data_IF_632399854704
#
_entry.id   IF_632399854704
#
_cell.length_a   1.000
_cell.length_b   1.000
_cell.length_c   1.000
_cell.angle_alpha   90.00
_cell.angle_beta   90.00
_cell.angle_gamma   90.00
#
_symmetry.space_group_name_H-M   'P 1'
#
loop_
_entity.id
_entity.type
_entity.pdbx_description
1 polymer ?
#
# COMPACT_ATOMS: atom_id res chain seq x y z
N UNK A 1 -8.37 6.67 29.40
CA UNK A 1 -6.75 5.91 28.29
C UNK A 1 -7.30 4.72 27.59
N UNK A 2 -8.43 3.74 27.70
CA UNK A 2 -8.95 2.63 26.65
C UNK A 2 -9.12 2.75 25.42
N UNK A 3 -10.64 3.81 25.92
CA UNK A 3 -11.14 4.42 24.48
C UNK A 3 -10.08 5.71 23.59
N UNK A 4 -9.87 6.67 24.69
CA UNK A 4 -9.02 7.90 23.77
C UNK A 4 -7.84 7.28 23.04
N UNK A 5 -6.92 6.77 24.09
CA UNK A 5 -5.75 6.02 22.93
C UNK A 5 -5.88 6.12 21.48
N UNK A 6 -7.09 4.58 21.55
CA UNK A 6 -7.57 4.01 19.86
C UNK A 6 -7.91 5.19 19.00
N UNK A 7 -8.38 5.87 19.57
CA UNK A 7 -9.27 7.42 18.74
C UNK A 7 -7.78 7.94 18.22
N UNK A 8 -7.19 8.51 19.12
CA UNK A 8 -6.45 9.48 19.00
C UNK A 8 -5.36 8.61 17.83
N UNK A 9 -4.91 7.57 17.93
CA UNK A 9 -4.04 6.81 16.88
C UNK A 9 -4.78 6.91 15.98
N UNK A 10 -5.86 6.30 15.46
CA UNK A 10 -6.61 6.13 13.88
C UNK A 10 -7.03 7.63 13.59
N UNK A 11 -6.97 8.64 14.51
CA UNK A 11 -6.91 9.84 13.81
C UNK A 11 -5.64 10.33 13.35
N UNK A 12 -4.84 9.95 14.01
CA UNK A 12 -3.80 10.64 14.02
C UNK A 12 -2.54 9.97 12.86
N UNK A 13 -3.19 8.41 13.34
CA UNK A 13 -2.69 7.89 11.23
C UNK A 13 -3.22 7.69 10.25
N UNK A 14 -4.52 7.98 10.15
CA UNK A 14 -4.99 8.47 9.30
C UNK A 14 -4.98 9.98 8.52
N UNK A 15 -4.67 10.81 9.24
CA UNK A 15 -4.12 12.02 9.08
C UNK A 15 -2.76 12.00 8.06
N UNK A 16 -1.90 11.41 9.03
CA UNK A 16 -0.63 10.96 8.41
C UNK A 16 -0.51 9.84 6.88
N UNK A 17 -1.24 9.33 7.06
CA UNK A 17 -0.83 8.16 5.67
C UNK A 17 -1.82 9.04 4.99
N UNK A 18 -3.13 9.70 4.93
CA UNK A 18 -3.57 10.30 4.10
C UNK A 18 -2.79 11.42 2.96
N UNK A 19 -2.27 12.63 3.72
CA UNK A 19 -0.94 13.24 3.22
C UNK A 19 -0.14 12.42 2.61
N UNK A 20 0.10 11.02 3.43
CA UNK A 20 1.08 10.09 2.66
C UNK A 20 0.43 10.12 1.12
N UNK A 21 -0.41 9.56 1.30
CA UNK A 21 -1.28 8.95 -0.27
C UNK A 21 -1.75 10.40 -1.26
N UNK A 22 -2.31 11.32 -0.88
CA UNK A 22 -2.40 12.54 -1.45
C UNK A 22 -1.48 13.13 -1.91
N UNK A 23 -0.42 13.08 -1.35
CA UNK A 23 1.24 13.52 -1.55
C UNK A 23 2.04 12.40 -2.91
N UNK A 24 1.23 11.79 -2.93
CA UNK A 24 1.71 10.87 -4.14
C UNK A 24 0.37 10.71 -5.68
N UNK A 25 -0.88 11.44 -4.85
CA UNK A 25 -1.82 11.74 -6.35
C UNK A 25 -1.93 12.81 -6.25
N UNK A 26 -1.12 14.16 -5.80
CA UNK A 26 -1.65 15.58 -6.01
C UNK A 26 0.01 16.16 -6.23
N UNK A 27 0.98 16.02 -5.48
CA UNK A 27 2.04 15.97 -5.85
C UNK A 27 2.76 15.78 -6.86
N UNK A 28 2.61 16.26 -8.33
CA UNK A 28 3.47 15.76 -9.67
C UNK A 28 5.34 15.69 -9.15
N UNK A 29 5.52 14.74 -9.32
CA UNK A 29 6.99 14.56 -8.44
C UNK A 29 8.23 15.52 -10.07
N UNK A 30 8.71 16.37 -9.01
CA UNK A 30 9.35 17.54 -9.37
C UNK A 30 10.69 16.80 -10.24
N UNK A 31 10.61 17.12 -11.52
CA UNK A 31 11.56 16.65 -12.87
C UNK A 31 12.20 17.82 -13.05
N UNK A 32 13.98 17.59 -13.32
CA UNK A 32 14.46 18.66 -14.07
C UNK A 32 15.27 18.20 -15.10
N UNK A 33 14.73 18.89 -16.54
CA UNK A 33 14.81 18.39 -17.72
C UNK A 33 15.92 19.54 -18.28
N UNK A 34 17.33 18.93 -18.49
CA UNK A 34 18.30 19.85 -20.07
C UNK A 34 18.47 18.96 -21.12
N UNK A 35 17.52 19.28 -21.61
CA UNK A 35 17.53 18.83 -23.58
C UNK A 35 18.67 19.94 -24.46
N UNK A 36 19.15 19.27 -24.61
CA UNK A 36 20.66 19.32 -25.54
C UNK A 36 20.21 19.30 -26.92
N UNK A 37 19.11 18.50 -27.33
CA UNK A 37 18.68 17.94 -28.53
C UNK A 37 17.17 18.87 -28.94
N UNK A 38 17.57 20.13 -29.59
CA UNK A 38 16.47 20.90 -30.14
C UNK A 38 15.40 20.29 -31.06
N UNK A 39 15.29 18.98 -31.62
CA UNK A 39 15.15 18.35 -32.78
C UNK A 39 13.82 16.94 -32.43
N UNK A 40 13.62 16.25 -33.04
CA UNK A 40 12.16 15.85 -32.53
C UNK A 40 12.00 14.27 -31.84
N UNK A 41 13.30 13.96 -31.05
CA UNK A 41 13.78 13.10 -29.87
C UNK A 41 13.29 14.08 -28.43
N UNK A 42 14.00 14.89 -28.42
CA UNK A 42 14.38 15.75 -27.24
C UNK A 42 13.03 16.55 -27.21
N UNK A 43 12.27 16.91 -27.94
CA UNK A 43 11.03 17.91 -27.72
C UNK A 43 10.01 16.82 -27.53
N UNK A 44 9.94 15.68 -28.22
CA UNK A 44 8.58 14.86 -28.22
C UNK A 44 9.10 14.21 -26.48
N UNK A 45 10.12 13.79 -26.16
CA UNK A 45 10.24 13.31 -24.69
C UNK A 45 9.54 14.29 -23.65
N UNK A 46 10.25 15.49 -23.72
CA UNK A 46 9.77 16.72 -22.56
C UNK A 46 8.19 16.91 -22.96
N UNK A 47 7.89 16.71 -23.97
CA UNK A 47 6.18 16.77 -24.53
C UNK A 47 5.83 15.52 -23.51
N UNK A 48 6.27 14.38 -24.05
CA UNK A 48 5.54 13.21 -23.61
C UNK A 48 5.53 13.17 -21.72
N UNK A 49 6.45 14.04 -21.13
CA UNK A 49 6.46 13.98 -19.60
C UNK A 49 5.90 14.92 -19.29
N UNK A 50 5.68 15.80 -19.95
CA UNK A 50 5.04 17.10 -19.65
C UNK A 50 3.69 16.90 -19.00
N UNK A 51 3.18 15.98 -20.77
CA UNK A 51 1.55 15.60 -21.24
C UNK A 51 0.84 14.86 -19.67
N UNK A 52 1.81 14.09 -19.25
CA UNK A 52 1.34 12.98 -18.14
C UNK A 52 1.32 14.13 -16.58
N UNK A 53 0.05 13.28 -15.89
CA UNK A 53 -0.17 14.51 -15.33
C UNK A 53 0.53 14.30 -13.37
N UNK A 54 1.48 13.52 -13.92
CA UNK A 54 2.17 12.69 -12.95
C UNK A 54 3.60 13.30 -12.14
N UNK A 55 4.30 14.17 -13.38
CA UNK A 55 5.35 14.86 -13.84
C UNK A 55 5.20 16.47 -13.28
N UNK A 56 5.80 16.61 -12.95
CA UNK A 56 6.18 18.24 -12.85
C UNK A 56 7.60 18.58 -13.51
N UNK A 57 7.64 18.58 -14.85
CA UNK A 57 8.65 18.84 -15.61
C UNK A 57 9.49 20.69 -15.43
N UNK A 58 10.25 20.56 -15.22
CA UNK A 58 11.03 22.12 -15.44
C UNK A 58 12.27 21.72 -16.57
N UNK A 59 12.26 22.49 -17.58
CA UNK A 59 13.21 23.18 -18.58
C UNK A 59 14.20 23.59 -17.85
N UNK A 60 15.42 23.32 -18.12
CA UNK A 60 16.69 24.47 -18.12
C UNK A 60 17.92 24.01 -18.78
N UNK A 61 17.70 24.45 -19.95
CA UNK A 61 18.76 24.11 -20.99
C UNK A 61 19.86 24.61 -21.18
N UNK A 62 20.45 25.76 -20.01
CA UNK A 62 21.61 26.19 -19.63
C UNK A 62 22.49 25.73 -18.72
N UNK A 63 22.04 24.68 -18.08
CA UNK A 63 22.41 23.91 -16.75
C UNK A 63 23.68 23.27 -17.42
N UNK A 64 24.63 22.63 -16.79
CA UNK A 64 25.23 21.90 -16.86
C UNK A 64 25.03 20.83 -16.05
N UNK A 65 26.19 19.45 -16.55
CA UNK A 65 25.63 18.15 -16.17
C UNK A 65 25.87 18.23 -14.60
N UNK A 66 26.88 18.78 -14.10
CA UNK A 66 27.50 18.97 -12.71
C UNK A 66 26.47 20.14 -12.26
N UNK A 67 25.88 20.84 -12.23
CA UNK A 67 25.12 21.67 -12.02
C UNK A 67 23.31 20.69 -11.47
N UNK A 68 22.94 20.37 -12.71
CA UNK A 68 21.72 19.27 -12.63
C UNK A 68 22.40 17.93 -11.57
N UNK A 69 23.55 17.64 -11.22
CA UNK A 69 23.44 16.49 -10.16
C UNK A 69 23.30 17.00 -8.92
N UNK A 70 23.95 18.55 -8.90
CA UNK A 70 23.84 18.99 -7.33
C UNK A 70 22.12 19.55 -7.08
N UNK A 71 21.63 19.83 -8.24
CA UNK A 71 20.24 20.26 -7.89
C UNK A 71 19.72 18.89 -7.43
N UNK A 72 19.80 17.82 -8.13
CA UNK A 72 18.84 16.66 -7.27
C UNK A 72 19.64 15.90 -5.87
N UNK A 73 21.19 16.19 -5.73
CA UNK A 73 21.70 15.64 -4.37
C UNK A 73 21.11 16.65 -3.48
N UNK A 74 20.83 18.05 -3.77
CA UNK A 74 20.09 18.70 -3.07
C UNK A 74 18.46 18.66 -2.55
N UNK A 75 17.71 17.41 -3.40
CA UNK A 75 16.62 17.68 -2.71
C UNK A 75 15.33 18.72 -3.30
N UNK A 76 15.96 19.23 -4.28
CA UNK A 76 15.13 20.79 -5.12
C UNK A 76 14.43 19.73 -6.30
N UNK A 77 14.79 18.58 -6.59
CA UNK A 77 13.94 17.96 -7.83
C UNK A 77 14.68 16.24 -7.41
N UNK A 78 13.46 15.33 -7.64
CA UNK A 78 13.71 14.03 -7.53
C UNK A 78 14.20 13.39 -8.58
N UNK A 79 14.14 14.09 -9.71
CA UNK A 79 14.60 13.37 -10.66
C UNK A 79 15.89 14.13 -12.05
N UNK A 80 16.48 13.93 -12.40
CA UNK A 80 17.51 14.85 -13.51
C UNK A 80 17.49 13.89 -14.77
N UNK A 81 17.57 14.69 -16.12
CA UNK A 81 17.57 13.87 -16.81
C UNK A 81 18.14 14.74 -17.49
N UNK A 82 19.01 14.28 -18.66
CA UNK A 82 20.05 14.93 -19.79
C UNK A 82 19.39 14.15 -20.93
N UNK A 83 19.37 14.98 -22.35
CA UNK A 83 19.70 14.19 -23.39
C UNK A 83 20.29 15.19 -24.02
N UNK A 84 21.04 14.43 -24.69
CA UNK A 84 22.77 14.89 -25.65
C UNK A 84 22.46 15.64 -26.91
N UNK A 85 23.22 16.60 -27.26
CA UNK A 85 22.92 16.93 -28.34
C UNK A 85 22.63 16.33 -29.30
N UNK A 86 22.37 16.14 -30.77
CA UNK A 86 21.97 15.30 -32.00
C UNK A 86 21.90 13.98 -31.67
N UNK A 87 20.87 13.62 -30.46
CA UNK A 87 20.56 12.58 -30.15
C UNK A 87 19.31 12.12 -31.60
N UNK A 88 18.53 13.10 -32.10
CA UNK A 88 17.77 12.60 -32.53
C UNK A 88 18.27 11.78 -34.49
N UNK A 89 19.60 12.82 -34.33
CA UNK A 89 20.57 12.65 -36.00
C UNK A 89 21.09 11.00 -35.88
N UNK A 90 21.55 10.36 -34.59
CA UNK A 90 22.37 9.38 -34.15
C UNK A 90 20.73 8.61 -33.99
N UNK A 91 19.79 8.25 -33.61
CA UNK A 91 18.64 7.68 -33.82
C UNK A 91 18.37 7.44 -35.48
N UNK A 92 18.26 8.34 -36.26
CA UNK A 92 17.86 8.24 -37.65
C UNK A 92 19.18 7.25 -38.25
N UNK A 93 20.23 7.60 -37.82
CA UNK A 93 21.57 7.20 -38.71
C UNK A 93 21.37 5.84 -37.93
N UNK A 94 21.16 5.64 -36.82
CA UNK A 94 20.90 3.97 -36.11
C UNK A 94 20.03 3.11 -37.02
N UNK A 95 18.80 3.79 -37.36
CA UNK A 95 17.66 3.32 -38.07
C UNK A 95 17.79 3.43 -39.76
N UNK A 96 18.54 3.94 -40.10
CA UNK A 96 18.81 4.14 -41.94
C UNK A 96 19.81 2.92 -41.95
N UNK A 97 20.69 2.28 -40.75
CA UNK A 97 21.80 1.50 -40.70
C UNK A 97 21.31 0.26 -40.67
N UNK A 98 20.43 0.03 -39.57
CA UNK A 98 19.25 -1.26 -39.81
C UNK A 98 18.49 -1.72 -40.98
N UNK A 99 18.30 -0.68 -41.62
CA UNK A 99 17.18 -0.58 -42.80
C UNK A 99 18.45 -1.19 -44.43
N UNK A 100 19.13 -0.55 -44.08
CA UNK A 100 19.95 -0.98 -45.14
C UNK A 100 20.53 -2.43 -45.00
N UNK A 101 21.26 -2.77 -43.94
CA UNK A 101 21.56 -4.21 -43.75
C UNK A 101 20.37 -5.17 -43.76
N UNK A 102 18.99 -4.66 -44.19
CA UNK A 102 17.93 -5.69 -44.23
C UNK A 102 17.43 -5.97 -46.12
N UNK A 103 17.79 -5.03 -46.63
CA UNK A 103 18.23 -4.78 -48.06
C UNK A 103 19.34 -5.19 -49.00
N UNK A 104 19.37 -5.26 -50.22
CA UNK A 104 20.60 -5.60 -51.40
C UNK A 104 20.99 -4.56 -51.54
N UNK A 105 22.08 -4.76 -51.83
CA UNK A 105 23.14 -3.80 -51.56
C UNK A 105 23.13 -2.46 -52.76
N UNK A 106 22.23 -2.58 -53.35
CA UNK A 106 21.64 -2.18 -54.80
C UNK A 106 20.87 -0.72 -54.01
N UNK A 107 20.13 -1.28 -53.28
CA UNK A 107 19.16 0.02 -52.70
C UNK A 107 19.66 0.21 -51.23
N UNK A 108 20.64 -0.23 -50.72
CA UNK A 108 21.92 0.02 -49.60
C UNK A 108 22.20 1.78 -49.95
N UNK A 109 22.83 1.97 -51.49
CA UNK A 109 23.52 3.02 -51.59
C UNK A 109 22.73 4.25 -51.61
N UNK A 110 21.15 4.38 -51.85
CA UNK A 110 20.34 5.60 -51.47
C UNK A 110 20.55 5.96 -49.98
N UNK A 111 21.24 5.49 -48.95
CA UNK A 111 21.33 5.91 -48.04
C UNK A 111 22.42 6.39 -47.28
N UNK A 112 22.22 8.23 -47.92
CA UNK A 112 23.68 8.84 -47.34
C UNK A 112 23.49 9.03 -45.84
N UNK A 113 24.79 8.62 -45.58
CA UNK A 113 24.93 8.22 -44.31
C UNK A 113 25.48 10.06 -43.75
N UNK A 114 25.13 10.72 -42.49
CA UNK A 114 25.60 11.63 -42.43
C UNK A 114 26.89 11.11 -40.58
N UNK A 115 27.61 10.67 -41.18
CA UNK A 115 28.92 10.01 -40.70
C UNK A 115 29.03 8.85 -40.11
N UNK A 116 30.26 8.37 -39.93
CA UNK A 116 30.62 7.50 -40.34
C UNK A 116 30.87 6.49 -38.66
N UNK A 117 29.68 7.17 -37.22
CA UNK A 117 29.89 6.19 -36.24
C UNK A 117 28.63 5.64 -35.72
N UNK A 118 27.78 4.54 -35.21
CA UNK A 118 26.86 4.22 -34.83
C UNK A 118 26.80 4.28 -33.11
N UNK A 119 27.10 5.74 -32.63
CA UNK A 119 26.90 5.98 -31.33
C UNK A 119 25.56 5.71 -30.98
N UNK A 120 25.25 4.74 -29.84
CA UNK A 120 23.72 4.58 -29.45
C UNK A 120 23.73 6.00 -28.18
N UNK A 121 22.51 6.18 -28.60
CA UNK A 121 21.70 7.55 -28.09
C UNK A 121 22.08 7.38 -26.43
N UNK A 122 22.50 8.19 -25.42
CA UNK A 122 22.60 7.92 -24.17
C UNK A 122 21.92 8.86 -23.79
N UNK A 123 20.95 8.67 -22.61
CA UNK A 123 19.98 9.65 -22.28
C UNK A 123 20.60 9.56 -20.11
N UNK A 124 21.37 10.43 -19.84
CA UNK A 124 21.54 9.95 -18.68
C UNK A 124 20.30 10.14 -17.57
N UNK A 125 20.12 9.75 -16.82
CA UNK A 125 19.22 9.79 -15.77
C UNK A 125 19.50 9.69 -14.38
N UNK A 126 19.78 10.73 -13.54
CA UNK A 126 20.02 10.72 -11.95
C UNK A 126 18.76 11.05 -11.12
N UNK A 127 18.74 9.95 -10.24
CA UNK A 127 17.91 9.84 -9.73
C UNK A 127 18.20 10.46 -7.66
N UNK A 128 17.12 10.95 -7.16
CA UNK A 128 17.94 11.59 -5.89
C UNK A 128 17.73 9.75 -5.22
N UNK A 129 18.53 9.46 -4.22
CA UNK A 129 18.79 8.45 -2.95
C UNK A 129 17.34 8.17 -2.20
N UNK A 130 16.54 9.42 -1.58
CA UNK A 130 15.43 9.29 -1.02
C UNK A 130 14.46 8.48 -2.28
N UNK A 131 14.33 8.49 -3.33
CA UNK A 131 13.42 8.20 -4.10
C UNK A 131 13.27 6.54 -4.38
N UNK A 132 11.92 6.12 -3.87
CA UNK A 132 11.71 4.34 -3.44
C UNK A 132 12.00 3.88 -4.73
N UNK A 133 12.38 2.65 -5.18
CA UNK A 133 12.42 1.91 -5.93
C UNK A 133 11.09 1.97 -7.29
N UNK A 134 10.05 1.58 -6.54
CA UNK A 134 8.82 1.74 -7.51
C UNK A 134 8.77 2.82 -8.36
N UNK A 135 8.65 4.27 -7.86
CA UNK A 135 8.87 5.32 -8.57
C UNK A 135 10.18 5.19 -9.97
N UNK A 136 11.29 4.98 -9.48
CA UNK A 136 12.48 4.75 -10.78
C UNK A 136 11.82 3.71 -11.73
N UNK A 137 11.35 2.37 -11.22
CA UNK A 137 10.88 1.37 -11.80
C UNK A 137 9.48 2.33 -12.98
N UNK A 138 8.48 2.93 -12.10
CA UNK A 138 7.76 3.55 -13.20
C UNK A 138 8.59 4.58 -14.13
N UNK A 139 9.09 5.45 -13.81
CA UNK A 139 9.58 6.83 -14.44
C UNK A 139 10.37 6.13 -15.54
N UNK A 140 11.65 5.20 -15.08
CA UNK A 140 12.19 4.12 -16.32
C UNK A 140 10.72 3.75 -17.40
N UNK A 141 9.73 2.69 -16.95
CA UNK A 141 8.90 2.06 -17.85
C UNK A 141 8.29 3.64 -19.02
N UNK A 142 7.96 5.14 -18.07
CA UNK A 142 7.34 6.26 -19.26
C UNK A 142 8.04 6.41 -20.05
N UNK A 143 9.61 6.43 -19.43
CA UNK A 143 10.89 6.61 -20.81
C UNK A 143 10.81 6.29 -21.65
N UNK A 144 11.12 4.98 -21.36
CA UNK A 144 11.16 3.65 -22.67
C UNK A 144 9.61 3.64 -23.23
N UNK A 145 8.66 3.78 -22.93
CA UNK A 145 7.93 3.77 -23.78
C UNK A 145 7.60 5.30 -24.78
N UNK A 146 7.80 6.41 -23.86
CA UNK A 146 8.07 7.59 -24.95
C UNK A 146 8.93 7.37 -25.70
N UNK A 147 10.34 6.79 -25.68
CA UNK A 147 12.00 6.17 -26.58
C UNK A 147 11.26 5.66 -27.74
N UNK A 148 10.58 4.54 -27.34
CA UNK A 148 9.98 3.93 -28.45
C UNK A 148 8.70 4.21 -29.11
N UNK A 149 8.62 5.13 -28.95
CA UNK A 149 6.97 5.94 -29.80
C UNK A 149 7.79 6.50 -30.74
N UNK A 150 8.97 7.59 -29.91
CA UNK A 150 9.32 8.37 -30.89
C UNK A 150 10.40 7.99 -31.62
N UNK A 151 11.35 6.74 -31.47
CA UNK A 151 12.04 5.48 -32.48
C UNK A 151 10.89 5.18 -33.29
N UNK A 152 9.72 4.73 -33.32
CA UNK A 152 8.65 4.51 -34.27
C UNK A 152 7.87 4.96 -35.27
N UNK A 153 7.76 6.84 -34.87
CA UNK A 153 7.79 7.85 -36.18
C UNK A 153 8.42 8.21 -36.37
N UNK A 154 9.78 8.06 -36.18
CA UNK A 154 11.18 8.68 -37.01
C UNK A 154 11.68 7.12 -38.15
N UNK A 155 11.18 5.76 -37.31
CA UNK A 155 11.14 4.64 -38.47
C UNK A 155 10.36 4.86 -39.24
N UNK A 156 9.18 5.30 -39.32
CA UNK A 156 8.22 5.16 -40.39
C UNK A 156 8.15 7.01 -40.61
N UNK A 157 8.72 7.74 -40.68
CA UNK A 157 9.27 8.88 -41.58
C UNK A 157 10.52 8.48 -42.02
N UNK A 158 11.08 7.92 -42.17
CA UNK A 158 12.51 7.44 -43.21
C UNK A 158 11.97 6.64 -43.55
N UNK A 159 11.44 5.37 -43.85
CA UNK A 159 10.35 4.59 -43.97
C UNK A 159 9.58 4.96 -45.76
N UNK A 160 8.79 6.13 -45.39
CA UNK A 160 7.67 7.05 -46.58
C UNK A 160 8.71 7.42 -46.90
N UNK A 161 9.58 8.23 -46.48
CA UNK A 161 10.51 9.23 -47.82
C UNK A 161 11.48 8.07 -48.74
N UNK A 162 11.78 7.00 -48.03
CA UNK A 162 12.24 5.63 -48.99
C UNK A 162 11.05 5.33 -49.99
N UNK A 163 9.73 5.48 -49.61
CA UNK A 163 8.69 5.05 -50.62
C UNK A 163 8.72 5.72 -51.42
N UNK A 164 8.76 7.33 -51.15
CA UNK A 164 8.38 8.74 -52.29
C UNK A 164 9.16 8.20 -53.20
N UNK A 165 10.26 8.44 -52.74
CA UNK A 165 11.74 8.43 -53.98
C UNK A 165 12.14 6.90 -54.51
N UNK A 166 11.62 5.54 -54.10
CA UNK A 166 11.65 4.64 -54.63
C UNK A 166 10.59 4.35 -55.73
N UNK A 167 9.08 4.66 -55.20
CA UNK A 167 7.79 4.49 -56.27
C UNK A 167 7.52 5.66 -56.18
N UNK A 168 7.53 6.69 -56.50
CA UNK A 168 6.86 7.93 -56.81
C UNK A 168 5.73 8.45 -56.09
N UNK A 169 5.32 7.49 -55.21
CA UNK A 169 3.84 7.85 -54.29
C UNK A 169 4.11 8.69 -53.15
N UNK A 170 3.61 10.03 -53.19
CA UNK A 170 3.44 11.18 -52.47
C UNK A 170 2.81 9.87 -50.96
N UNK A 171 3.53 9.41 -49.61
CA UNK A 171 2.90 9.12 -48.44
C UNK A 171 3.13 10.29 -47.84
N UNK A 172 1.55 10.72 -47.65
CA UNK A 172 1.16 11.81 -46.61
C UNK A 172 1.63 11.41 -45.58
N UNK A 173 2.46 11.98 -44.53
CA UNK A 173 3.08 11.25 -43.32
C UNK A 173 2.31 11.82 -42.83
N UNK A 174 1.24 10.87 -41.93
CA UNK A 174 0.49 11.00 -41.04
C UNK A 174 0.83 11.31 -39.32
N UNK A 175 0.51 12.93 -39.55
CA UNK A 175 0.87 13.55 -38.20
C UNK A 175 0.41 12.94 -36.71
N UNK A 176 -0.93 12.67 -37.01
CA UNK A 176 -1.25 11.75 -35.12
C UNK A 176 -0.97 10.25 -35.86
N UNK A 177 0.28 9.70 -35.15
CA UNK A 177 0.26 8.09 -34.67
C UNK A 177 -1.15 7.93 -33.55
N UNK A 178 -2.10 7.88 -33.55
CA UNK A 178 -3.23 8.03 -32.80
C UNK A 178 -3.27 6.58 -32.18
N UNK A 179 -3.23 6.25 -30.56
CA UNK A 179 -3.28 5.60 -30.15
C UNK A 179 -3.93 4.16 -30.30
N UNK A 180 -4.10 3.13 -31.02
CA UNK A 180 -4.60 2.08 -31.83
C UNK A 180 -5.42 1.30 -31.18
N UNK A 181 -4.28 0.80 -29.60
CA UNK A 181 -5.09 0.10 -28.40
C UNK A 181 -5.25 1.16 -27.66
N UNK A 182 -6.64 1.22 -27.02
CA UNK A 182 -7.45 1.40 -25.67
C UNK A 182 -7.32 0.68 -24.72
N UNK A 183 -6.66 0.61 -23.70
CA UNK A 183 -6.77 -0.08 -22.24
C UNK A 183 -8.15 0.25 -21.57
N UNK A 184 -9.40 -1.01 -21.57
CA UNK A 184 -10.10 -0.23 -21.22
C UNK A 184 -9.97 -0.92 -19.87
N UNK A 185 -9.52 -0.14 -18.69
CA UNK A 185 -9.48 -0.29 -16.85
C UNK A 185 -10.39 -1.08 -16.01
N UNK A 186 -10.99 -2.38 -16.14
CA UNK A 186 -11.79 -2.85 -15.22
C UNK A 186 -11.28 -3.48 -14.02
N UNK A 187 -11.77 -2.96 -12.67
CA UNK A 187 -11.87 -4.10 -11.62
C UNK A 187 -12.37 -5.09 -11.98
N UNK A 188 -12.19 -6.37 -11.11
CA UNK A 188 -12.84 -7.84 -11.18
C UNK A 188 -13.35 -7.62 -10.12
N UNK A 189 -14.37 -7.26 -10.13
CA UNK A 189 -15.65 -7.21 -8.81
C UNK A 189 -16.92 -7.35 -9.40
N UNK A 190 -17.42 -8.37 -8.92
CA UNK A 190 -18.84 -8.84 -9.19
C UNK A 190 -20.00 -7.62 -9.32
N UNK A 191 -19.44 -6.64 -8.54
CA UNK A 191 -20.56 -5.83 -8.28
C UNK A 191 -19.91 -4.28 -8.46
N UNK A 192 -21.11 -3.59 -8.92
CA UNK A 192 -20.75 -2.20 -9.69
C UNK A 192 -20.45 -1.11 -8.55
N UNK A 193 -20.44 -1.27 -7.07
CA UNK A 193 -19.95 -0.42 -6.30
C UNK A 193 -18.89 -0.52 -5.67
N UNK A 194 -17.95 -0.69 -6.68
CA UNK A 194 -15.77 -0.96 -5.96
C UNK A 194 -15.91 0.65 -5.06
N UNK A 195 -15.43 -0.41 -3.57
CA UNK A 195 -14.90 0.81 -2.84
C UNK A 195 -13.40 0.78 -3.13
N UNK A 196 -13.19 1.99 -3.55
CA UNK A 196 -11.55 1.90 -3.90
C UNK A 196 -10.65 2.22 -2.71
N UNK A 197 -9.75 1.12 -2.16
CA UNK A 197 -9.19 1.44 -1.06
C UNK A 197 -8.38 2.76 -0.70
N UNK A 198 -8.56 3.32 0.56
CA UNK A 198 -8.22 4.53 0.58
C UNK A 198 -7.54 4.40 2.02
N UNK A 199 -6.86 5.22 2.61
CA UNK A 199 -6.19 5.44 3.62
C UNK A 199 -7.58 5.19 4.65
N UNK A 200 -8.54 5.24 5.16
CA UNK A 200 -9.42 5.39 6.14
C UNK A 200 -10.40 3.76 6.24
N UNK A 201 -10.18 3.18 5.00
CA UNK A 201 -10.76 2.14 4.49
C UNK A 201 -9.74 0.54 4.98
N UNK A 202 -8.59 1.60 5.44
CA UNK A 202 -7.36 0.33 6.14
C UNK A 202 -6.85 0.58 7.21
N UNK A 203 -6.86 2.11 7.70
CA UNK A 203 -6.87 2.68 9.36
C UNK A 203 -8.10 2.30 10.58
N UNK A 204 -9.05 2.76 10.01
CA UNK A 204 -10.38 2.73 10.63
C UNK A 204 -10.73 0.67 10.74
N UNK A 205 -10.71 -0.25 10.48
CA UNK A 205 -10.76 -1.40 10.51
C UNK A 205 -9.23 -1.90 10.76
N UNK A 206 -7.72 -1.44 11.29
CA UNK A 206 -6.62 -2.08 11.58
C UNK A 206 -6.37 -1.61 13.18
N UNK A 207 -6.51 0.03 13.42
CA UNK A 207 -7.45 0.02 14.71
C UNK A 207 -7.99 -0.14 15.45
N UNK A 208 -9.52 -0.32 15.30
CA UNK A 208 -10.22 -0.54 16.02
C UNK A 208 -9.78 -2.26 16.28
N UNK A 209 -9.71 -3.41 15.06
CA UNK A 209 -8.86 -4.56 15.88
C UNK A 209 -7.58 -4.44 16.94
N UNK A 210 -6.85 -3.37 16.85
CA UNK A 210 -5.77 -3.08 17.81
C UNK A 210 -6.51 -2.73 19.33
N UNK A 211 -7.48 -1.81 18.85
CA UNK A 211 -8.17 -1.24 20.10
C UNK A 211 -8.75 -2.50 20.88
N UNK A 212 -9.25 -3.03 20.55
CA UNK A 212 -10.26 -4.28 20.70
C UNK A 212 -8.82 -5.85 21.67
N UNK A 213 -8.14 -5.54 21.07
CA UNK A 213 -7.15 -6.42 21.88
C UNK A 213 -6.10 -5.76 22.57
N UNK A 214 -6.09 -4.33 22.45
CA UNK A 214 -5.94 -3.47 23.79
C UNK A 214 -6.45 -3.58 24.98
N UNK A 215 -7.84 -4.29 25.22
CA UNK A 215 -8.37 -4.99 26.48
C UNK A 215 -7.58 -6.05 26.99
N UNK A 216 -7.08 -6.47 26.56
CA UNK A 216 -5.75 -7.35 27.55
C UNK A 216 -5.37 -6.85 28.70
N UNK A 217 -4.97 -5.74 28.88
CA UNK A 217 -4.01 -4.80 29.38
C UNK A 217 -4.96 -4.37 30.95
N UNK A 218 -6.24 -3.92 30.55
CA UNK A 218 -6.82 -3.94 31.88
C UNK A 218 -7.69 -5.23 32.55
N UNK A 219 -7.77 -6.22 30.99
CA UNK A 219 -8.41 -7.67 31.94
C UNK A 219 -7.29 -8.19 32.55
N UNK A 220 -5.95 -8.15 32.36
CA UNK A 220 -5.08 -8.86 33.12
C UNK A 220 -4.73 -8.50 34.10
N UNK A 221 -4.49 -7.02 34.16
CA UNK A 221 -4.71 -6.50 35.62
C UNK A 221 -5.27 -6.42 36.62
N UNK A 222 -6.49 -6.62 36.45
CA UNK A 222 -8.22 -6.94 36.97
C UNK A 222 -7.57 -8.49 37.80
N UNK A 223 -7.48 -9.58 36.80
CA UNK A 223 -7.79 -10.52 37.59
C UNK A 223 -6.14 -10.76 38.68
N UNK A 224 -5.15 -9.97 38.39
CA UNK A 224 -4.07 -10.07 39.18
C UNK A 224 -4.41 -9.10 40.63
N UNK A 225 -4.96 -7.98 40.21
CA UNK A 225 -5.44 -7.32 41.45
C UNK A 225 -6.53 -8.10 42.12
N UNK A 226 -7.50 -8.69 41.85
CA UNK A 226 -8.23 -9.65 42.82
C UNK A 226 -7.77 -10.51 43.44
N UNK A 227 -6.79 -11.20 42.80
CA UNK A 227 -5.90 -12.17 43.07
C UNK A 227 -5.47 -11.38 44.71
N UNK A 228 -4.39 -10.51 44.31
CA UNK A 228 -3.01 -10.02 45.02
C UNK A 228 -4.42 -9.30 46.47
N UNK A 229 -5.58 -9.09 46.08
CA UNK A 229 -6.51 -8.44 47.36
C UNK A 229 -7.08 -9.73 47.91
N UNK A 230 -6.76 -10.63 47.72
CA UNK A 230 -7.71 -11.94 48.74
C UNK A 230 -9.16 -11.92 48.12
N UNK A 231 -9.37 -10.93 47.35
CA UNK A 231 -11.05 -11.15 46.78
C UNK A 231 -11.28 -12.36 45.98
N UNK A 232 -10.66 -13.32 45.38
CA UNK A 232 -10.06 -14.62 44.75
C UNK A 232 -10.25 -15.29 45.87
N UNK A 233 -9.97 -15.87 47.15
CA UNK A 233 -10.14 -16.47 47.56
C UNK A 233 -11.26 -16.38 48.54
N UNK A 234 -12.05 -15.11 49.19
CA UNK A 234 -13.15 -15.20 49.26
C UNK A 234 -14.67 -15.81 48.42
N UNK A 235 -14.39 -15.41 47.14
CA UNK A 235 -15.21 -15.83 46.60
C UNK A 235 -14.82 -17.60 45.85
N UNK A 236 -14.03 -18.24 45.85
CA UNK A 236 -13.81 -19.75 46.25
C UNK A 236 -14.40 -20.19 47.47
N UNK A 237 -14.89 -19.78 48.35
CA UNK A 237 -15.70 -20.39 49.42
C UNK A 237 -17.07 -20.29 48.67
N UNK A 238 -17.96 -19.85 47.85
CA UNK A 238 -19.04 -20.46 47.26
C UNK A 238 -18.95 -21.03 46.40
N UNK A 239 -19.85 -21.81 46.45
CA UNK A 239 -19.89 -23.32 45.32
C UNK A 239 -19.69 -22.42 43.43
N UNK A 240 -19.18 -22.81 42.07
CA UNK A 240 -18.76 -22.36 41.13
C UNK A 240 -18.33 -21.20 41.00
N UNK A 241 -17.45 -20.71 41.87
CA UNK A 241 -17.19 -19.27 41.82
C UNK A 241 -16.14 -19.04 41.03
N UNK A 242 -15.19 -19.80 40.53
CA UNK A 242 -14.18 -19.74 39.90
C UNK A 242 -14.73 -19.54 38.14
N UNK A 243 -15.95 -20.64 37.86
CA UNK A 243 -16.31 -20.27 36.46
C UNK A 243 -17.11 -19.23 36.09
N UNK A 244 -17.72 -18.61 37.43
CA UNK A 244 -18.94 -17.37 37.22
C UNK A 244 -18.15 -16.25 37.46
N UNK A 245 -16.55 -16.11 38.06
CA UNK A 245 -15.87 -15.09 37.92
C UNK A 245 -15.27 -14.88 36.67
N UNK A 246 -15.01 -15.72 36.30
CA UNK A 246 -14.11 -15.69 34.87
C UNK A 246 -15.23 -15.09 33.38
N UNK A 247 -15.67 -15.88 33.49
CA UNK A 247 -17.08 -15.74 33.11
C UNK A 247 -17.87 -14.10 33.01
N UNK A 248 -17.90 -13.28 34.07
CA UNK A 248 -18.37 -12.33 34.39
C UNK A 248 -17.57 -11.25 33.71
N UNK A 249 -16.14 -11.34 34.16
CA UNK A 249 -14.93 -10.64 33.57
C UNK A 249 -15.05 -10.57 32.00
N UNK A 250 -15.07 -11.67 31.46
CA UNK A 250 -15.20 -12.10 30.20
C UNK A 250 -16.32 -11.61 29.15
N UNK A 251 -17.80 -11.35 30.14
CA UNK A 251 -18.84 -10.44 29.56
C UNK A 251 -18.80 -8.99 29.69
N UNK A 252 -17.96 -8.78 30.50
CA UNK A 252 -18.13 -7.40 31.24
C UNK A 252 -16.63 -6.63 29.68
N UNK A 253 -15.87 -7.11 29.80
CA UNK A 253 -14.82 -6.74 28.69
C UNK A 253 -15.64 -7.11 27.15
N UNK A 254 -15.83 -8.41 26.65
CA UNK A 254 -16.96 -8.17 25.95
C UNK A 254 -17.88 -7.23 25.64
N UNK A 255 -18.55 -6.59 26.60
CA UNK A 255 -19.33 -5.63 26.26
C UNK A 255 -18.53 -4.27 26.45
N UNK A 256 -17.06 -4.16 27.05
CA UNK A 256 -16.50 -2.96 26.53
C UNK A 256 -15.60 -2.83 25.10
N UNK A 257 -15.36 -4.20 25.05
CA UNK A 257 -15.05 -4.26 23.43
C UNK A 257 -15.94 -3.76 22.40
N UNK A 258 -17.69 -4.49 22.15
CA UNK A 258 -18.30 -4.04 21.23
C UNK A 258 -18.72 -2.52 21.29
N UNK A 259 -18.66 -1.67 22.80
CA UNK A 259 -18.62 -0.26 22.80
C UNK A 259 -17.19 0.66 21.93
N UNK A 260 -16.62 -0.20 21.83
CA UNK A 260 -15.02 0.38 21.16
C UNK A 260 -14.97 -0.04 19.21
N UNK A 261 -15.95 -0.95 19.49
CA UNK A 261 -15.86 -1.20 17.98
C UNK A 261 -16.87 0.17 17.53
N UNK A 262 -18.18 -0.22 18.39
CA UNK A 262 -19.09 0.66 17.37
C UNK A 262 -18.67 1.92 17.50
N UNK A 263 -17.64 2.61 18.90
CA UNK A 263 -17.08 3.86 18.43
C UNK A 263 -15.92 3.91 17.60
N UNK A 264 -15.40 3.33 17.29
CA UNK A 264 -14.66 3.33 16.08
C UNK A 264 -14.74 3.17 14.80
N UNK A 265 -16.03 2.57 14.62
CA UNK A 265 -16.93 2.52 13.08
C UNK A 265 -17.43 3.85 12.95
N UNK A 266 -17.87 4.61 13.72
CA UNK A 266 -18.69 5.69 14.13
C UNK A 266 -17.60 7.43 14.27
N UNK A 267 -16.60 7.02 13.95
CA UNK A 267 -15.30 7.75 14.69
C UNK A 267 -15.53 7.95 12.33
N UNK A 268 -14.96 6.56 12.45
CA UNK A 268 -14.60 6.29 10.35
C UNK A 268 -15.84 7.43 9.96
N UNK A 269 -17.02 6.86 10.23
CA UNK A 269 -18.32 7.58 9.43
C UNK A 269 -18.23 9.33 9.80
N UNK A 270 -18.09 9.49 10.63
CA UNK A 270 -18.80 10.39 11.35
C UNK A 270 -17.91 11.70 11.31
N UNK A 271 -16.56 11.44 12.45
CA UNK A 271 -15.44 12.38 12.57
C UNK A 271 -14.66 12.78 11.67
N UNK A 272 -13.97 11.19 11.05
CA UNK A 272 -13.03 11.54 10.06
C UNK A 272 -13.22 12.04 8.61
N UNK A 273 -14.03 12.64 8.37
CA UNK A 273 -15.06 13.57 7.26
C UNK A 273 -14.94 15.02 7.79
N UNK A 274 -15.17 15.16 9.10
CA UNK A 274 -15.20 16.27 9.55
C UNK A 274 -13.33 16.94 9.50
N UNK A 275 -12.26 16.12 9.03
CA UNK A 275 -11.30 16.58 8.91
C UNK A 275 -10.82 16.36 7.61
N UNK A 276 -11.36 16.49 6.72
CA UNK A 276 -11.08 16.24 5.74
C UNK A 276 -11.29 14.69 4.48
N UNK A 277 -11.09 13.84 5.33
CA UNK A 277 -11.05 12.47 5.44
C UNK A 277 -11.73 12.04 4.61
N UNK A 278 -11.88 11.36 3.45
CA UNK A 278 -13.00 10.11 2.94
C UNK A 278 -14.07 9.15 4.13
N UNK A 279 -15.04 9.30 4.10
CA UNK A 279 -15.92 8.60 5.32
C UNK A 279 -15.61 7.29 4.72
N UNK A 280 -15.61 6.37 6.07
CA UNK A 280 -15.79 4.90 6.20
C UNK A 280 -16.66 4.49 5.44
N UNK A 281 -16.68 3.46 4.22
CA UNK A 281 -17.62 3.06 3.55
C UNK A 281 -17.72 1.74 4.04
N UNK A 282 -18.88 1.08 4.70
CA UNK A 282 -19.45 -0.28 5.35
C UNK A 282 -19.95 -0.75 4.42
N UNK A 283 -19.35 -2.37 3.78
CA UNK A 283 -19.86 -3.04 2.99
C UNK A 283 -21.70 -3.13 3.34
N UNK A 284 -22.41 -3.96 2.51
CA UNK A 284 -24.01 -4.05 2.50
C UNK A 284 -24.25 -5.15 4.33
N UNK A 285 -23.17 -6.13 4.06
CA UNK A 285 -23.36 -6.98 4.65
C UNK A 285 -23.47 -6.50 6.32
N UNK A 286 -23.69 -6.09 7.08
CA UNK A 286 -23.83 -5.73 8.56
C UNK A 286 -23.45 -6.58 9.53
N UNK A 287 -24.31 -8.25 8.88
CA UNK A 287 -24.29 -9.05 9.85
C UNK A 287 -23.10 -10.08 9.38
N UNK A 288 -21.98 -10.16 8.71
CA UNK A 288 -20.94 -10.58 8.76
C UNK A 288 -20.28 -9.61 9.65
N UNK A 289 -20.19 -8.29 9.57
CA UNK A 289 -19.43 -7.20 10.37
C UNK A 289 -19.68 -7.66 12.07
N UNK A 290 -20.88 -7.83 12.12
CA UNK A 290 -21.26 -8.16 13.84
C UNK A 290 -20.73 -9.54 13.87
N UNK A 291 -20.92 -10.55 13.36
CA UNK A 291 -20.00 -11.84 13.88
C UNK A 291 -18.69 -11.80 13.78
N UNK A 292 -17.81 -10.95 12.92
CA UNK A 292 -16.50 -10.90 13.34
C UNK A 292 -16.06 -10.21 14.11
N UNK A 293 -17.09 -9.18 14.85
CA UNK A 293 -16.63 -8.45 15.60
C UNK A 293 -16.58 -9.29 16.53
N UNK A 294 -17.41 -9.83 16.75
CA UNK A 294 -17.87 -10.40 18.31
C UNK A 294 -16.77 -11.91 18.07
N UNK A 295 -15.98 -12.18 17.35
CA UNK A 295 -15.53 -13.08 17.09
C UNK A 295 -13.66 -12.38 17.38
N UNK A 296 -13.78 -11.38 16.76
CA UNK A 296 -12.60 -10.45 17.30
C UNK A 296 -12.15 -10.38 18.75
N UNK A 297 -13.79 -9.83 18.93
CA UNK A 297 -13.61 -9.54 20.99
C UNK A 297 -13.16 -10.92 22.00
N UNK A 298 -14.25 -11.96 21.14
CA UNK A 298 -13.74 -13.25 22.08
C UNK A 298 -12.55 -13.49 21.77
N UNK A 299 -11.47 -13.82 21.05
CA UNK A 299 -10.28 -13.64 20.81
C UNK A 299 -9.13 -12.73 21.74
N UNK A 300 -9.71 -11.38 21.95
CA UNK A 300 -8.75 -10.39 22.68
C UNK A 300 -8.99 -10.93 24.02
N UNK A 301 -10.66 -10.78 24.59
CA UNK A 301 -10.93 -11.39 25.87
C UNK A 301 -10.52 -12.50 26.93
N UNK A 302 -10.42 -13.71 25.48
CA UNK A 302 -10.22 -14.93 26.13
C UNK A 302 -8.03 -15.02 26.40
N UNK A 303 -7.37 -14.06 25.21
CA UNK A 303 -6.05 -13.83 25.25
C UNK A 303 -5.69 -13.31 26.47
N UNK A 304 -6.73 -11.84 26.89
CA UNK A 304 -6.56 -11.33 27.79
C UNK A 304 -6.71 -11.96 29.69
N UNK A 305 -7.42 -13.19 29.44
CA UNK A 305 -7.90 -13.88 30.55
C UNK A 305 -6.33 -14.66 30.70
N UNK A 306 -5.54 -15.05 29.43
CA UNK A 306 -4.50 -16.04 29.55
C UNK A 306 -3.50 -15.30 30.34
N UNK A 307 -3.64 -14.25 29.50
CA UNK A 307 -1.95 -12.82 30.47
C UNK A 307 -2.12 -12.72 31.52
N UNK A 308 -3.64 -12.68 32.26
CA UNK A 308 -4.06 -12.42 33.47
C UNK A 308 -3.66 -13.71 34.62
N UNK A 309 -3.60 -14.98 33.82
CA UNK A 309 -3.88 -16.33 34.78
C UNK A 309 -1.99 -16.48 34.83
N UNK A 310 -1.83 -16.36 33.96
CA UNK A 310 -0.03 -16.54 34.07
C UNK A 310 0.78 -15.54 34.36
N UNK A 311 0.25 -14.09 34.55
CA UNK A 311 1.72 -13.21 34.93
C UNK A 311 1.14 -13.05 37.01
N UNK A 312 2.27 -13.15 37.43
CA UNK A 312 2.22 -13.00 39.11
C UNK A 312 2.15 -11.40 39.41
N UNK A 313 2.16 -10.64 38.50
CA UNK A 313 2.08 -9.40 39.13
C UNK A 313 1.58 -8.33 38.44
N UNK A 314 0.64 -7.41 37.88
CA UNK A 314 0.09 -6.03 37.67
C UNK A 314 1.18 -5.71 36.56
N UNK A 315 2.71 -5.54 37.41
CA UNK A 315 3.11 -4.76 36.15
C UNK A 315 3.86 -6.07 35.38
N UNK A 316 3.88 -6.94 35.74
CA UNK A 316 4.39 -8.03 34.83
C UNK A 316 3.12 -8.35 33.49
N UNK A 317 1.61 -8.33 34.07
CA UNK A 317 0.83 -8.76 32.95
C UNK A 317 0.76 -7.11 32.25
N UNK A 318 0.85 -6.05 32.94
CA UNK A 318 0.94 -4.81 31.62
C UNK A 318 1.64 -4.78 30.74
N UNK A 319 2.91 -5.52 30.89
CA UNK A 319 4.57 -4.95 29.98
C UNK A 319 3.98 -6.42 29.30
N UNK A 320 3.83 -7.38 29.25
CA UNK A 320 3.45 -8.92 28.81
C UNK A 320 2.03 -9.12 27.29
N UNK A 321 1.07 -8.05 28.20
CA UNK A 321 -0.22 -7.88 27.11
C UNK A 321 0.11 -6.90 26.63
N UNK A 322 1.08 -5.51 27.02
CA UNK A 322 1.25 -4.29 25.86
C UNK A 322 2.20 -5.23 24.76
N UNK A 323 3.35 -5.27 25.28
CA UNK A 323 4.39 -5.93 24.07
C UNK A 323 3.71 -7.34 23.28
N UNK A 324 3.49 -8.41 23.94
CA UNK A 324 2.84 -8.83 22.48
C UNK A 324 1.53 -8.52 21.55
N UNK A 325 0.62 -7.81 22.14
CA UNK A 325 -0.28 -7.17 21.72
C UNK A 325 0.49 -6.08 20.26
N UNK A 326 1.33 -5.35 20.55
CA UNK A 326 2.19 -4.50 19.69
C UNK A 326 3.15 -5.35 18.83
N UNK A 327 3.09 -6.56 18.89
CA UNK A 327 4.16 -7.51 18.31
C UNK A 327 3.28 -8.91 17.41
N UNK A 328 2.14 -8.79 18.05
CA UNK A 328 0.61 -9.21 17.10
C UNK A 328 0.17 -8.30 16.01
N UNK A 329 0.16 -7.24 16.50
CA UNK A 329 -0.51 -5.99 15.23
C UNK A 329 0.43 -5.68 14.54
N UNK A 330 1.59 -5.66 14.72
CA UNK A 330 3.16 -5.15 13.63
C UNK A 330 3.10 -6.42 12.95
N UNK A 331 3.08 -7.63 12.97
CA UNK A 331 3.42 -9.01 12.47
C UNK A 331 2.40 -9.34 11.46
N UNK A 332 0.58 -8.33 12.38
CA UNK A 332 -0.51 -8.91 12.17
C UNK A 332 -1.23 -8.00 10.57
N UNK A 333 -0.46 -6.83 10.25
CA UNK A 333 -0.70 -5.81 9.14
C UNK A 333 -1.61 -5.05 9.57
N UNK A 334 -1.61 -4.55 11.13
CA UNK A 334 -2.29 -3.59 11.34
C UNK A 334 -0.92 -2.25 11.04
N UNK A 335 -0.21 -2.28 11.22
CA UNK A 335 1.03 -0.91 11.17
C UNK A 335 1.12 -1.14 9.91
N UNK A 336 1.53 -2.47 8.89
CA UNK A 336 1.88 -2.28 7.43
C UNK A 336 1.17 -3.24 6.64
N UNK A 337 0.68 -2.51 5.77
CA UNK A 337 -0.51 -3.58 4.70
C UNK A 337 -0.08 -4.57 4.14
N UNK A 338 -0.47 -5.87 4.16
CA UNK A 338 -0.09 -7.18 3.63
C UNK A 338 0.18 -7.09 2.30
N UNK A 339 -0.12 -6.02 1.59
CA UNK A 339 0.56 -5.77 0.08
C UNK A 339 1.64 -5.22 -0.28
N UNK A 340 1.88 -4.54 0.88
CA UNK A 340 3.53 -3.92 1.48
C UNK A 340 4.60 -4.44 1.75
N UNK A 341 4.01 -5.55 2.58
CA UNK A 341 4.91 -6.71 2.96
C UNK A 341 5.62 -7.72 2.25
N UNK A 342 7.16 -7.83 2.80
CA UNK A 342 7.55 -9.47 1.94
C UNK A 342 7.03 -10.15 1.71
N UNK A 343 7.40 -11.49 1.00
CA UNK A 343 6.88 -12.94 1.31
C UNK A 343 6.83 -13.67 2.67
N UNK A 344 8.51 -13.57 3.00
CA UNK A 344 8.55 -13.70 4.07
C UNK A 344 7.68 -13.35 4.97
N UNK A 345 7.31 -12.04 5.48
CA UNK A 345 6.42 -11.54 6.51
C UNK A 345 4.98 -11.66 6.28
N UNK A 346 4.07 -11.97 5.30
CA UNK A 346 3.30 -12.37 4.37
C UNK A 346 2.65 -13.50 5.45
N UNK A 347 4.11 -14.72 5.17
CA UNK A 347 3.47 -16.06 5.65
C UNK A 347 3.54 -15.98 7.74
N UNK A 348 4.49 -15.03 7.60
CA UNK A 348 4.52 -15.10 9.33
C UNK A 348 3.08 -14.26 10.08
N UNK A 349 2.99 -13.53 9.04
CA UNK A 349 1.36 -12.53 9.76
C UNK A 349 0.03 -13.96 9.43
N UNK A 350 0.24 -14.86 9.20
CA UNK A 350 -1.08 -15.78 9.20
C UNK A 350 -1.03 -16.27 10.76
N UNK A 351 -0.16 -16.08 11.08
CA UNK A 351 0.11 -16.80 12.52
C UNK A 351 -0.95 -15.91 13.80
N UNK A 352 -0.78 -14.41 12.88
CA UNK A 352 -1.54 -13.22 14.17
C UNK A 352 -3.21 -13.58 13.97
N UNK A 353 -3.92 -13.21 15.05
CA UNK A 353 -5.42 -12.98 15.19
C UNK A 353 -5.82 -11.87 14.81
N UNK A 354 -4.65 -10.82 14.80
CA UNK A 354 -5.53 -9.16 14.43
C UNK A 354 -4.97 -9.54 13.31
N UNK A 355 -4.30 -10.34 11.94
CA UNK A 355 -4.23 -10.98 10.48
C UNK A 355 -5.80 -11.03 10.46
N UNK A 356 -6.48 -12.44 10.90
CA UNK A 356 -7.58 -12.66 10.72
C UNK A 356 -8.78 -12.07 10.82
N UNK A 357 -8.54 -10.96 11.86
CA UNK A 357 -9.53 -10.53 11.82
C UNK A 357 -9.38 -8.89 10.66
N UNK A 358 -8.69 -8.47 10.42
CA UNK A 358 -8.35 -7.49 9.25
C UNK A 358 -8.75 -8.12 8.08
N UNK A 359 -8.46 -9.17 7.74
CA UNK A 359 -8.42 -9.89 6.55
C UNK A 359 -9.97 -10.00 6.55
N UNK A 360 -10.70 -10.65 7.32
CA UNK A 360 -12.10 -10.64 7.61
C UNK A 360 -12.67 -8.79 7.28
N UNK A 361 -12.03 -8.12 7.91
CA UNK A 361 -13.16 -7.06 7.88
C UNK A 361 -12.72 -6.10 6.93
N UNK A 362 -11.34 -6.55 5.81
CA UNK A 362 -11.25 -6.43 4.42
C UNK A 362 -12.08 -6.64 3.53
N UNK A 363 -12.63 -8.07 3.41
CA UNK A 363 -13.15 -8.78 2.94
C UNK A 363 -14.67 -8.41 3.00
N UNK A 364 -15.10 -8.27 3.93
CA UNK A 364 -16.54 -6.89 4.21
C UNK A 364 -16.61 -5.76 3.72
N UNK A 365 -15.31 -4.97 4.11
CA UNK A 365 -15.54 -3.47 3.34
C UNK A 365 -15.22 -3.19 2.14
N UNK A 366 -14.09 -4.10 1.16
CA UNK A 366 -13.45 -3.46 0.03
C UNK A 366 -14.39 -4.52 -1.11
N UNK A 367 -14.67 -5.71 -0.33
CA UNK A 367 -14.89 -6.78 -1.38
C UNK A 367 -17.02 -7.35 -1.23
N UNK A 368 -17.05 -6.83 -0.45
CA UNK A 368 -18.46 -7.25 0.02
C UNK A 368 -19.01 -8.41 0.08
N UNK A 369 -17.79 -9.05 0.76
CA UNK A 369 -17.99 -10.41 0.90
C UNK A 369 -19.35 -11.02 2.10
N UNK A 370 -19.82 -12.17 1.60
CA UNK A 370 -21.06 -12.58 2.42
C UNK A 370 -20.20 -13.52 3.87
N UNK A 371 -21.04 -13.93 4.79
CA UNK A 371 -21.09 -14.97 5.53
C UNK A 371 -20.05 -15.88 5.45
N UNK A 372 -20.92 -16.56 4.31
CA UNK A 372 -20.20 -17.68 4.31
C UNK A 372 -18.55 -17.67 3.95
N UNK A 373 -17.42 -16.16 3.02
CA UNK A 373 -16.82 -16.33 2.75
C UNK A 373 -15.74 -16.03 4.03
N UNK A 374 -16.50 -14.95 5.32
CA UNK A 374 -15.46 -14.76 6.26
C UNK A 374 -15.40 -16.31 7.37
N UNK A 375 -16.03 -16.80 7.38
CA UNK A 375 -16.28 -18.18 8.43
C UNK A 375 -14.81 -18.67 8.27
N UNK A 376 -13.99 -19.03 7.66
CA UNK A 376 -12.77 -19.38 7.61
C UNK A 376 -11.98 -18.85 8.69
N UNK A 377 -12.16 -17.48 8.95
CA UNK A 377 -11.44 -16.29 10.07
C UNK A 377 -12.26 -16.03 11.08
N UNK A 378 -13.17 -16.39 11.04
CA UNK A 378 -13.99 -16.68 12.46
C UNK A 378 -13.96 -17.39 13.03
N UNK A 379 -13.71 -18.94 12.50
CA UNK A 379 -13.27 -20.05 12.99
C UNK A 379 -11.87 -19.78 13.65
N UNK A 380 -10.81 -19.56 12.75
CA UNK A 380 -9.56 -19.03 13.36
C UNK A 380 -9.31 -18.40 14.82
N UNK A 381 -10.13 -17.23 15.06
CA UNK A 381 -10.57 -16.38 15.72
C UNK A 381 -10.88 -17.01 16.99
N UNK A 382 -12.49 -17.97 16.94
CA UNK A 382 -13.07 -18.76 17.50
C UNK A 382 -11.97 -20.04 18.50
N UNK A 383 -11.12 -20.61 17.37
CA UNK A 383 -10.66 -21.95 17.81
C UNK A 383 -9.54 -21.02 18.85
N UNK A 384 -9.07 -19.89 18.05
CA UNK A 384 -7.69 -19.34 19.45
C UNK A 384 -8.56 -19.05 20.40
N UNK A 385 -9.46 -18.13 20.40
CA UNK A 385 -10.12 -18.01 21.94
C UNK A 385 -10.21 -19.52 22.49
N UNK A 386 -10.43 -20.49 22.05
CA UNK A 386 -11.14 -21.83 22.57
C UNK A 386 -9.13 -22.28 23.64
N UNK A 387 -8.40 -22.31 22.08
CA UNK A 387 -7.10 -22.57 22.57
C UNK A 387 -6.55 -22.03 24.25
N UNK A 388 -7.23 -20.71 24.35
CA UNK A 388 -6.24 -19.61 25.43
C UNK A 388 -7.07 -19.96 26.43
N UNK A 389 -8.41 -20.25 26.61
CA UNK A 389 -9.08 -20.36 27.70
C UNK A 389 -8.65 -22.08 28.10
N UNK A 390 -8.60 -22.42 27.06
CA UNK A 390 -8.01 -24.13 27.54
C UNK A 390 -6.53 -23.84 28.38
N UNK A 391 -5.77 -23.00 27.68
CA UNK A 391 -4.44 -22.62 28.61
C UNK A 391 -4.58 -22.25 29.87
N UNK A 392 -5.54 -20.97 30.10
CA UNK A 392 -6.25 -21.00 31.44
C UNK A 392 -6.79 -21.63 31.82
N UNK A 393 -7.27 -22.34 31.75
CA UNK A 393 -8.00 -23.68 32.93
C UNK A 393 -7.44 -24.29 33.77
N UNK A 394 -5.82 -25.11 32.49
CA UNK A 394 -5.20 -26.03 32.67
C UNK A 394 -4.06 -25.36 33.96
N UNK A 395 -3.92 -24.06 33.55
CA UNK A 395 -2.86 -23.52 34.16
C UNK A 395 -3.50 -23.46 35.66
N UNK A 396 -4.34 -22.86 35.78
CA UNK A 396 -5.26 -22.37 36.98
C UNK A 396 -5.62 -23.29 38.21
N UNK A 397 -5.86 -24.43 36.86
CA UNK A 397 -6.07 -26.07 38.13
C UNK A 397 -5.03 -26.37 38.41
N UNK A 398 -3.30 -26.42 37.82
CA UNK A 398 -2.07 -26.97 37.99
C UNK A 398 -1.78 -26.38 38.75
N UNK A 399 -1.54 -25.04 38.80
CA UNK A 399 -0.97 -24.03 40.40
C UNK A 399 -1.76 -23.81 41.22
N UNK A 400 -2.80 -24.32 41.52
CA UNK A 400 -3.63 -24.04 42.22
C UNK A 400 -3.92 -22.69 43.03
N UNK A 401 -4.00 -21.52 42.02
CA UNK A 401 -4.23 -20.30 42.37
C UNK A 401 -5.61 -20.28 42.72
#
# INVERSE_FOLDING_TARGET
>A
MLFLMPVFLVLVMTLLQDSTFKKLDEKQLPVLIVNHDADTFGINIVKGLTSTSFFKVSEDNKLSKVELEKQVEQGNYLIGIIINDNSTNLIKNSIKQKIQNQFPEEVGELFEMDGNKTDQVKVEIFFDPVLKNSYKQSIMGALKQFSAMVEAKLMFEIYSSLFDELLEIELKPTENFSQLVFFDEKYAASDQNLIIPNSVQHNVPAWTIFAMFFIVIPLASNIIKERQSGVSERLRTIPGSNLIGILAKAKTYFMVGLIQAILMLMIGIWLLPVFGLPALQIGKNGLSLLFVTIAIIMAATSYGIVIGTIANSEQQSSIFGSISVVILAAIGGVWVPNFMMSDLMVNVSKISPLNWGLNAYYDIFLRNSGLYDVLPSIGLLIGFAFVCLAISFYYSHKVRI
#
